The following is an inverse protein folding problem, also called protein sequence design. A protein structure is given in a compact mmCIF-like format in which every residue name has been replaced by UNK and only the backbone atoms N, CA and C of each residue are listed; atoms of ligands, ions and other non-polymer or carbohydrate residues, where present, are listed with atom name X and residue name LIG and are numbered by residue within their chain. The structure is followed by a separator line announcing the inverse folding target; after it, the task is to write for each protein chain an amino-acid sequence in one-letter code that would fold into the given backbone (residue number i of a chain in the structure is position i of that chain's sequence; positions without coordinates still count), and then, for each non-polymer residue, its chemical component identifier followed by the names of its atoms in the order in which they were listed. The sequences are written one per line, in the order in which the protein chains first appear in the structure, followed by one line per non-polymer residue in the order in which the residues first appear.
data_IF_202187078034
#
_entry.id   IF_202187078034
#
_cell.length_a   1.000
_cell.length_b   1.000
_cell.length_c   1.000
_cell.angle_alpha   90.00
_cell.angle_beta   90.00
_cell.angle_gamma   90.00
#
_symmetry.space_group_name_H-M   'P 1'
#
loop_
_entity.id
_entity.type
_entity.pdbx_description
1 polymer ?
#
# COMPACT_ATOMS: atom_id res chain seq x y z
N UNK A 1 -9.52 15.45 -3.06
CA UNK A 1 -9.05 16.91 -2.78
C UNK A 1 -8.13 18.10 -3.53
N UNK A 2 -8.50 19.07 -3.35
CA UNK A 2 -7.83 20.13 -4.12
C UNK A 2 -6.58 20.34 -3.50
N UNK A 3 -5.93 20.26 -4.03
CA UNK A 3 -4.45 21.10 -3.23
C UNK A 3 -4.58 22.37 -2.89
N UNK A 4 -3.85 22.76 -1.60
CA UNK A 4 -4.12 23.74 -0.90
C UNK A 4 -2.81 25.38 -1.89
N UNK A 5 -3.81 26.66 -1.83
CA UNK A 5 -3.17 27.59 -2.79
C UNK A 5 -1.58 27.58 -2.76
N UNK A 6 -1.10 27.58 -1.55
CA UNK A 6 0.40 27.49 -1.20
C UNK A 6 1.44 26.15 -2.01
N UNK A 7 1.03 25.36 -2.30
CA UNK A 7 1.28 23.91 -2.68
C UNK A 7 0.89 24.48 -4.28
N UNK A 8 -0.02 24.75 -4.70
CA UNK A 8 0.03 25.21 -6.10
C UNK A 8 1.38 26.33 -6.69
N UNK A 9 1.11 27.58 -5.94
CA UNK A 9 2.14 28.45 -5.99
C UNK A 9 4.01 28.11 -5.78
N UNK A 10 4.41 27.16 -4.77
CA UNK A 10 5.42 26.30 -5.06
C UNK A 10 5.69 25.24 -6.06
N UNK A 11 4.71 24.98 -6.89
CA UNK A 11 4.93 24.02 -8.25
C UNK A 11 4.85 24.99 -9.23
N UNK A 12 4.30 26.02 -9.29
CA UNK A 12 4.40 27.51 -10.45
C UNK A 12 5.90 27.82 -10.06
N UNK A 13 6.63 28.59 -9.23
CA UNK A 13 7.77 28.93 -9.14
C UNK A 13 8.89 27.62 -9.30
N UNK A 14 8.41 26.65 -8.76
CA UNK A 14 9.76 25.31 -9.52
C UNK A 14 9.58 25.06 -10.81
N UNK A 15 8.46 25.28 -11.74
CA UNK A 15 7.84 25.08 -13.07
C UNK A 15 8.96 26.54 -13.54
N UNK A 16 8.38 27.74 -13.41
CA UNK A 16 8.55 28.88 -13.68
C UNK A 16 10.31 29.19 -13.74
N UNK A 17 10.66 29.47 -12.42
CA UNK A 17 12.12 29.64 -11.97
C UNK A 17 12.46 28.92 -10.89
N UNK A 18 13.25 28.01 -11.29
CA UNK A 18 13.49 26.89 -10.36
C UNK A 18 14.61 27.82 -9.43
N UNK A 19 15.85 28.34 -10.03
CA UNK A 19 16.42 29.24 -8.99
C UNK A 19 15.73 29.95 -8.12
N UNK A 20 15.00 31.21 -8.12
CA UNK A 20 14.13 31.40 -7.11
C UNK A 20 13.39 30.56 -6.02
N UNK A 21 12.97 29.54 -6.60
CA UNK A 21 12.51 28.25 -5.82
C UNK A 21 13.70 27.70 -4.70
N UNK A 22 15.15 27.81 -5.40
CA UNK A 22 15.85 27.38 -4.61
C UNK A 22 16.18 28.50 -3.41
N UNK A 23 16.17 29.14 -3.96
CA UNK A 23 16.71 30.50 -3.15
C UNK A 23 15.76 30.78 -1.67
N UNK A 24 14.37 30.44 -2.19
CA UNK A 24 13.27 30.67 -1.21
C UNK A 24 13.30 29.05 -0.23
N UNK A 25 13.88 28.14 -0.79
CA UNK A 25 13.85 27.07 -0.42
C UNK A 25 15.21 27.04 1.06
N UNK A 26 16.34 27.75 0.63
CA UNK A 26 17.64 27.77 1.52
C UNK A 26 17.04 29.10 2.47
N UNK A 27 16.45 30.16 2.15
CA UNK A 27 15.90 31.09 3.43
C UNK A 27 14.91 30.08 4.71
N UNK A 28 14.48 29.35 3.93
CA UNK A 28 13.56 28.47 4.98
C UNK A 28 14.09 27.45 5.64
N UNK A 29 15.65 26.70 5.14
CA UNK A 29 15.72 25.82 6.08
C UNK A 29 16.64 26.82 6.75
N UNK A 30 17.05 28.06 6.50
CA UNK A 30 17.97 29.22 7.60
C UNK A 30 17.14 28.83 8.40
N UNK A 31 15.94 29.97 8.33
CA UNK A 31 14.83 29.78 9.51
C UNK A 31 14.48 28.88 10.28
N UNK A 32 14.27 27.59 9.64
CA UNK A 32 14.32 26.66 10.26
C UNK A 32 15.05 26.28 11.45
N UNK A 33 16.18 26.44 10.64
CA UNK A 33 17.57 25.70 11.92
C UNK A 33 17.59 27.19 12.79
N UNK A 34 17.75 28.15 12.64
CA UNK A 34 18.20 28.98 13.42
C UNK A 34 16.65 29.19 14.93
N UNK A 35 15.48 29.25 14.09
CA UNK A 35 14.41 28.50 14.95
C UNK A 35 14.51 27.24 15.95
N UNK A 36 14.97 26.26 15.48
CA UNK A 36 15.39 25.00 16.57
C UNK A 36 16.77 25.78 17.19
N UNK A 37 17.56 26.37 16.82
CA UNK A 37 19.02 26.24 17.69
C UNK A 37 18.48 27.58 18.61
N UNK A 38 17.72 28.50 18.53
CA UNK A 38 16.94 29.44 18.91
C UNK A 38 16.37 28.28 20.61
N UNK A 39 15.43 27.18 20.02
CA UNK A 39 14.88 26.33 21.20
C UNK A 39 15.55 26.21 22.00
N UNK A 40 16.67 25.21 21.10
CA UNK A 40 17.59 24.56 21.87
C UNK A 40 18.21 25.62 22.92
N UNK A 41 18.79 26.32 22.59
CA UNK A 41 19.58 27.00 23.33
C UNK A 41 18.28 27.96 24.62
N UNK A 42 17.13 28.23 24.19
CA UNK A 42 16.36 28.64 25.34
C UNK A 42 16.03 27.17 26.58
N UNK A 43 15.78 25.92 26.03
CA UNK A 43 16.29 24.77 27.16
C UNK A 43 17.07 24.80 27.65
N UNK A 44 18.23 24.72 27.13
CA UNK A 44 19.57 24.89 28.05
C UNK A 44 19.52 25.99 29.16
N UNK A 45 19.01 27.08 28.71
CA UNK A 45 19.64 28.26 29.58
C UNK A 45 18.49 28.66 30.52
N UNK A 46 17.00 28.00 30.16
CA UNK A 46 16.31 28.00 31.51
C UNK A 46 16.34 26.79 32.07
N UNK A 47 15.93 26.93 33.78
CA UNK A 47 16.35 26.25 34.63
C UNK A 47 14.77 25.30 34.66
N UNK A 48 15.05 23.97 34.21
CA UNK A 48 13.66 23.57 33.75
C UNK A 48 13.14 22.91 35.08
N UNK A 49 11.51 22.56 36.01
CA UNK A 49 11.35 21.58 36.76
C UNK A 49 11.29 20.17 35.89
N UNK A 50 11.23 19.52 37.51
CA UNK A 50 11.09 18.24 37.39
C UNK A 50 10.20 17.38 36.61
N UNK A 51 8.69 17.99 36.64
CA UNK A 51 7.52 17.62 35.74
C UNK A 51 7.67 18.11 34.36
N UNK A 52 8.30 19.03 34.22
CA UNK A 52 8.24 19.65 32.45
C UNK A 52 9.60 19.05 31.66
N UNK A 53 10.97 18.51 32.36
CA UNK A 53 11.20 17.54 32.12
C UNK A 53 11.16 15.94 31.40
N UNK A 54 10.00 15.79 32.31
CA UNK A 54 9.08 14.40 32.56
C UNK A 54 8.47 14.09 31.52
N UNK A 55 7.16 15.63 31.07
CA UNK A 55 6.79 15.94 30.27
C UNK A 55 7.14 15.94 28.62
N UNK A 56 8.39 16.47 28.61
CA UNK A 56 9.36 16.06 27.48
C UNK A 56 9.90 15.03 27.00
N UNK A 57 10.09 14.34 27.87
CA UNK A 57 10.73 12.81 27.92
C UNK A 57 9.22 11.97 27.49
N UNK A 58 8.18 12.15 27.71
CA UNK A 58 7.27 11.18 27.39
C UNK A 58 6.49 11.56 26.30
N UNK A 59 6.94 13.05 25.65
CA UNK A 59 6.26 13.60 24.38
C UNK A 59 7.34 13.04 23.47
N UNK A 60 8.75 13.11 23.96
CA UNK A 60 9.59 12.42 22.55
C UNK A 60 9.84 11.07 22.46
N UNK A 61 9.37 10.26 23.79
CA UNK A 61 8.83 9.03 23.59
C UNK A 61 7.72 8.25 22.72
N UNK A 62 6.85 9.05 22.71
CA UNK A 62 5.43 9.24 22.20
C UNK A 62 5.89 9.02 20.73
N UNK A 63 6.55 10.38 20.57
CA UNK A 63 6.89 10.69 19.06
C UNK A 63 8.21 9.02 18.34
N UNK A 64 9.26 8.56 19.30
CA UNK A 64 9.56 7.58 18.90
C UNK A 64 8.85 6.42 18.43
N UNK A 65 8.13 6.34 19.17
CA UNK A 65 6.83 4.82 19.23
C UNK A 65 6.40 5.19 17.74
N UNK A 66 5.52 6.26 17.59
CA UNK A 66 4.83 6.16 16.22
C UNK A 66 5.77 6.48 15.12
N UNK A 67 7.20 6.69 15.51
CA UNK A 67 7.76 7.22 13.95
C UNK A 67 8.10 5.24 13.60
N UNK A 68 9.23 4.51 14.65
CA UNK A 68 8.83 3.06 14.95
C UNK A 68 7.86 2.15 14.23
N UNK A 69 6.18 2.25 14.89
CA UNK A 69 4.94 1.96 14.02
C UNK A 69 5.18 2.07 12.51
N UNK A 70 5.14 3.59 12.41
CA UNK A 70 5.26 3.65 10.92
C UNK A 70 5.75 3.81 10.02
N UNK A 71 7.46 3.42 10.55
CA UNK A 71 8.65 2.48 10.09
C UNK A 71 8.59 0.77 9.73
N UNK A 72 7.64 0.16 10.46
CA UNK A 72 7.45 -1.16 10.11
C UNK A 72 6.19 -1.64 9.74
N UNK A 73 5.06 -0.13 9.99
CA UNK A 73 4.15 -0.50 8.59
C UNK A 73 4.30 -0.17 7.72
N UNK A 74 5.41 0.62 6.94
CA UNK A 74 6.08 1.34 6.13
C UNK A 74 6.76 -0.24 5.01
N UNK A 75 7.92 -1.15 5.89
CA UNK A 75 8.40 -1.98 6.17
C UNK A 75 7.07 -3.23 5.87
N UNK A 76 6.34 -3.50 6.50
CA UNK A 76 4.92 -4.15 6.16
C UNK A 76 4.33 -4.48 4.81
N UNK A 77 4.17 -3.44 4.27
CA UNK A 77 3.53 -2.72 3.38
C UNK A 77 4.22 -3.07 2.46
N UNK A 78 5.82 -2.97 2.03
CA UNK A 78 6.88 -3.14 0.93
C UNK A 78 7.13 -4.68 1.43
N UNK A 79 7.13 -5.54 2.17
CA UNK A 79 7.28 -6.81 1.97
C UNK A 79 5.97 -7.77 2.09
N UNK A 80 4.76 -6.66 2.50
CA UNK A 80 4.29 -7.33 1.55
C UNK A 80 3.33 -7.73 0.20
N UNK A 81 4.59 -7.02 -0.79
CA UNK A 81 5.06 -7.33 -2.06
C UNK A 81 5.01 -9.15 -1.88
N UNK A 82 5.15 -9.84 -1.14
CA UNK A 82 5.63 -10.86 -1.30
C UNK A 82 4.54 -11.82 -0.87
N UNK A 83 4.55 -12.66 -1.49
CA UNK A 83 3.06 -13.96 -1.10
C UNK A 83 1.45 -14.06 -1.55
N UNK A 84 0.90 -12.98 -2.52
CA UNK A 84 -0.28 -13.96 -2.81
C UNK A 84 -0.72 -12.62 -4.31
N UNK A 85 -0.59 -11.83 -4.78
CA UNK A 85 -0.15 -11.28 -6.15
C UNK A 85 0.76 -12.39 -6.90
N UNK A 86 0.75 -13.21 -7.79
CA UNK A 86 1.00 -13.48 -8.75
C UNK A 86 0.68 -11.74 -9.65
N UNK A 87 1.89 -11.01 -9.27
CA UNK A 87 2.24 -10.21 -10.27
C UNK A 87 2.50 -11.20 -11.19
N UNK A 88 1.86 -11.58 -12.25
CA UNK A 88 2.68 -11.64 -14.11
C UNK A 88 3.38 -10.50 -13.79
N UNK A 89 4.59 -10.47 -13.55
CA UNK A 89 5.57 -9.50 -14.36
C UNK A 89 5.54 -9.65 -15.56
N UNK A 90 5.30 -8.53 -16.25
CA UNK A 90 4.92 -8.59 -17.49
C UNK A 90 6.09 -9.13 -18.35
N UNK A 91 6.68 -10.44 -18.51
CA UNK A 91 8.18 -10.28 -19.32
C UNK A 91 7.96 -8.97 -20.58
N UNK A 92 9.35 -8.98 -21.04
CA UNK A 92 9.95 -7.70 -20.83
C UNK A 92 9.52 -7.71 -22.44
N UNK A 93 8.76 -8.66 -23.52
CA UNK A 93 7.73 -7.89 -24.62
C UNK A 93 6.18 -8.67 -24.15
N UNK A 94 5.69 -8.60 -23.16
CA UNK A 94 3.94 -8.77 -23.07
C UNK A 94 3.57 -7.53 -23.33
N UNK A 95 2.40 -7.40 -24.38
CA UNK A 95 1.26 -6.04 -24.92
C UNK A 95 0.85 -6.33 -24.00
N UNK A 96 0.49 -5.14 -22.96
CA UNK A 96 -0.26 -4.90 -22.16
C UNK A 96 -1.92 -5.46 -22.51
N UNK A 97 -2.96 -5.87 -21.76
CA UNK A 97 -3.78 -6.34 -21.93
C UNK A 97 -4.69 -5.38 -23.01
N UNK A 98 -4.60 -4.00 -22.95
CA UNK A 98 -5.35 -3.19 -23.75
C UNK A 98 -5.08 -3.26 -25.24
N UNK A 99 -3.64 -3.80 -25.25
CA UNK A 99 -2.77 -4.23 -26.65
C UNK A 99 -3.41 -5.32 -27.44
N UNK A 100 -3.74 -6.29 -26.71
CA UNK A 100 -3.81 -7.62 -27.05
C UNK A 100 -5.16 -8.47 -27.80
N UNK A 101 -5.24 -8.87 -28.54
CA UNK A 101 -6.63 -9.58 -29.31
C UNK A 101 -7.60 -10.16 -28.35
N UNK A 102 -8.64 -10.00 -28.40
CA UNK A 102 -9.38 -10.83 -27.62
C UNK A 102 -8.83 -13.27 -27.67
N UNK A 103 -8.35 -12.92 -28.12
CA UNK A 103 -7.88 -14.79 -28.31
C UNK A 103 -6.99 -14.58 -27.50
N UNK A 104 -5.99 -13.38 -27.95
CA UNK A 104 -4.64 -13.28 -27.44
C UNK A 104 -4.43 -13.38 -25.31
N UNK A 105 -5.66 -12.60 -25.34
CA UNK A 105 -6.02 -12.06 -23.82
C UNK A 105 -6.34 -13.57 -23.55
N UNK A 106 -7.51 -14.24 -23.96
CA UNK A 106 -7.94 -15.40 -23.36
C UNK A 106 -6.35 -16.52 -22.88
N UNK A 107 -5.97 -16.54 -23.89
CA UNK A 107 -4.85 -17.48 -23.93
C UNK A 107 -3.94 -17.29 -22.83
N UNK A 108 -3.65 -15.48 -22.47
CA UNK A 108 -2.60 -14.94 -21.92
C UNK A 108 -3.18 -15.06 -20.53
N UNK A 109 -4.62 -14.67 -19.78
CA UNK A 109 -5.44 -15.17 -18.91
C UNK A 109 -5.65 -16.53 -18.40
N UNK A 110 -5.62 -17.55 -19.09
CA UNK A 110 -5.09 -18.72 -19.20
C UNK A 110 -4.06 -19.84 -18.60
N UNK A 111 -3.02 -18.47 -19.34
CA UNK A 111 -1.49 -19.52 -18.88
C UNK A 111 -1.22 -18.35 -17.20
N UNK A 112 -1.89 -17.18 -17.30
CA UNK A 112 -2.21 -16.80 -15.35
C UNK A 112 -2.04 -17.68 -14.36
N UNK A 113 -3.69 -17.71 -14.85
CA UNK A 113 -4.41 -18.88 -14.16
C UNK A 113 -3.70 -20.15 -13.93
N UNK A 114 -3.08 -20.75 -14.92
CA UNK A 114 -2.37 -21.80 -14.10
C UNK A 114 -0.91 -21.79 -13.75
N UNK A 115 -0.34 -21.01 -14.06
CA UNK A 115 1.07 -20.42 -12.91
C UNK A 115 0.86 -19.96 -11.55
N UNK A 116 -0.43 -19.57 -11.35
CA UNK A 116 -1.04 -18.73 -10.24
C UNK A 116 -1.50 -20.65 -9.33
N UNK A 117 -2.28 -21.49 -10.19
CA UNK A 117 -2.84 -22.69 -9.31
C UNK A 117 -1.22 -23.42 -9.20
N UNK A 118 -0.11 -23.20 -10.04
CA UNK A 118 0.81 -24.37 -9.90
C UNK A 118 1.78 -23.87 -8.89
N UNK A 119 1.88 -23.08 -8.36
CA UNK A 119 2.58 -21.95 -7.31
C UNK A 119 1.53 -21.92 -6.22
N UNK A 120 0.53 -22.51 -5.89
CA UNK A 120 -0.17 -22.89 -4.43
C UNK A 120 0.56 -24.12 -4.24
N UNK A 121 0.62 -23.94 -2.65
CA UNK A 121 0.99 -24.78 -1.73
C UNK A 121 -0.25 -26.18 -2.04
N UNK A 122 0.65 -27.67 -1.68
CA UNK A 122 -0.34 -28.48 -1.61
C UNK A 122 -2.02 -28.53 -0.39
N UNK A 123 -1.63 -28.03 0.76
CA UNK A 123 -2.07 -27.83 1.67
C UNK A 123 -3.79 -27.17 0.99
N UNK A 124 -3.27 -26.18 0.09
CA UNK A 124 -4.36 -25.02 -0.47
C UNK A 124 -5.27 -25.31 -1.30
N UNK A 125 -4.00 -26.19 -2.50
CA UNK A 125 -4.82 -27.51 -3.44
C UNK A 125 -5.79 -28.13 -2.86
N UNK A 126 -5.60 -28.67 -1.89
CA UNK A 126 -6.35 -30.34 -1.15
C UNK A 126 -7.67 -29.44 -0.70
N UNK A 127 -7.59 -28.10 0.10
CA UNK A 127 -8.60 -27.25 0.69
C UNK A 127 -10.03 -27.01 -0.71
N UNK A 128 -8.84 -26.56 -1.96
CA UNK A 128 -9.99 -26.09 -2.70
C UNK A 128 -10.71 -27.27 -3.56
N UNK A 129 -9.79 -28.27 -3.71
CA UNK A 129 -10.22 -29.74 -4.29
C UNK A 129 -11.35 -29.77 -3.42
N UNK A 130 -11.53 -30.31 -2.16
CA UNK A 130 -12.65 -30.31 -1.45
C UNK A 130 -13.78 -29.41 -1.30
N UNK A 131 -13.29 -28.14 -1.24
CA UNK A 131 -14.51 -27.11 -1.64
C UNK A 131 -15.27 -27.50 -2.85
N UNK A 132 -14.67 -27.80 -4.09
CA UNK A 132 -14.96 -27.98 -5.51
C UNK A 132 -16.32 -29.21 -5.59
N UNK A 133 -15.47 -30.24 -4.71
CA UNK A 133 -16.30 -31.63 -4.06
C UNK A 133 -17.40 -30.83 -3.24
N UNK A 134 -17.93 -30.40 -2.75
CA UNK A 134 -18.96 -30.01 -1.94
C UNK A 134 -20.05 -29.38 -2.74
N UNK A 135 -19.33 -28.41 -3.36
CA UNK A 135 -20.76 -27.33 -4.23
C UNK A 135 -20.79 -28.23 -5.66
N UNK A 136 -20.36 -29.84 -6.11
CA UNK A 136 -20.75 -30.38 -6.88
C UNK A 136 -22.16 -31.24 -6.29
N UNK A 137 -21.85 -31.56 -5.04
CA UNK A 137 -22.88 -32.54 -4.20
C UNK A 137 -24.22 -31.52 -4.35
N UNK A 138 -24.03 -30.54 -3.96
CA UNK A 138 -24.97 -29.41 -3.53
C UNK A 138 -25.41 -29.05 -4.63
N UNK A 139 -25.05 -28.76 -6.25
CA UNK A 139 -25.73 -28.84 -7.05
C UNK A 139 -26.21 -29.68 -7.97
N UNK A 140 -25.98 -30.83 -7.40
CA UNK A 140 -26.09 -32.51 -8.06
C UNK A 140 -27.93 -32.63 -6.92
N UNK A 141 -27.86 -31.94 -5.77
CA UNK A 141 -28.90 -32.39 -4.87
C UNK A 141 -29.79 -31.27 -5.64
N UNK A 142 -29.90 -29.86 -5.47
CA UNK A 142 -30.53 -28.95 -6.50
C UNK A 142 -30.97 -29.31 -7.16
N UNK A 143 -30.04 -29.27 -8.80
CA UNK A 143 -30.89 -30.18 -9.32
C UNK A 143 -31.62 -31.25 -9.67
N UNK A 144 -31.53 -31.99 -8.98
CA UNK A 144 -32.22 -33.71 -8.40
C UNK A 144 -33.74 -32.59 -7.45
N UNK A 145 -33.47 -31.98 -7.14
CA UNK A 145 -34.63 -31.52 -6.57
C UNK A 145 -35.37 -30.14 -7.37
N UNK A 146 -34.91 -29.76 -7.97
CA UNK A 146 -35.67 -28.90 -9.16
C UNK A 146 -36.41 -29.55 -10.42
N UNK A 147 -35.78 -31.12 -10.45
CA UNK A 147 -36.21 -32.09 -11.55
C UNK A 147 -37.27 -32.36 -11.07
N UNK A 148 -37.01 -33.16 -9.79
CA UNK A 148 -38.44 -33.55 -8.83
C UNK A 148 -39.52 -32.88 -8.53
N UNK A 149 -39.58 -31.33 -8.18
CA UNK A 149 -40.19 -30.78 -8.29
C UNK A 149 -41.05 -30.23 -9.54
N UNK A 150 -40.00 -30.53 -10.87
CA UNK A 150 -41.09 -30.41 -12.17
C UNK A 150 -41.59 -31.78 -12.71
N UNK A 151 -41.41 -32.89 -12.16
CA UNK A 151 -42.17 -33.63 -12.30
C UNK A 151 -43.25 -35.11 -11.47
N UNK A 152 -43.99 -33.50 -11.08
CA UNK A 152 -45.20 -33.52 -9.96
C UNK A 152 -46.24 -33.01 -10.82
N UNK A 153 -47.32 -33.62 -11.56
CA UNK A 153 -48.21 -33.39 -12.53
C UNK A 153 -49.23 -32.29 -11.33
#
# INVERSE_FOLDING_TARGET
MSPHRSTIARQRMKEEDPQKYEEYLQKRREAEKKKRDEEKRKWEEETHTRSQIKEKETKDEMKRTKEKERYYRKKAEQTRQTRSSACVTPGPSSKRPRDMSPEEYRRHRADARKRQRDNQSSQKKTAIKLKRRAQRREQREENERQNASTALP
#
